data_IF_823579389718
#
_entry.id   IF_823579389718
#
_cell.length_a   1.000
_cell.length_b   1.000
_cell.length_c   1.000
_cell.angle_alpha   90.00
_cell.angle_beta   90.00
_cell.angle_gamma   90.00
#
_symmetry.space_group_name_H-M   'P 1'
#
loop_
_entity.id
_entity.type
_entity.pdbx_description
1 polymer ?
#
# COMPACT_ATOMS: atom_id res chain seq x y z
N UNK A 1 21.66 -3.09 -22.83
CA UNK A 1 22.98 -2.77 -22.17
C UNK A 1 22.76 -4.15 -21.05
N UNK A 2 23.71 -5.00 -20.66
CA UNK A 2 23.88 -5.89 -19.61
C UNK A 2 22.38 -5.40 -17.94
N UNK A 3 21.81 -6.70 -17.80
CA UNK A 3 20.54 -6.19 -16.72
C UNK A 3 21.10 -5.84 -15.60
N UNK A 4 20.75 -4.93 -14.81
CA UNK A 4 21.22 -4.61 -13.81
C UNK A 4 20.99 -5.67 -12.47
N UNK A 5 22.24 -5.77 -11.65
CA UNK A 5 22.05 -6.59 -10.31
C UNK A 5 21.71 -5.37 -9.67
N UNK A 6 20.55 -5.31 -9.10
CA UNK A 6 19.74 -4.00 -8.35
C UNK A 6 20.33 -3.93 -6.65
N UNK A 7 20.51 -5.38 -5.85
CA UNK A 7 21.08 -5.52 -5.08
C UNK A 7 22.76 -4.84 -4.99
N UNK A 8 23.31 -5.92 -5.80
CA UNK A 8 24.91 -5.04 -5.71
C UNK A 8 24.75 -3.79 -6.14
N UNK A 9 24.32 -3.14 -6.70
CA UNK A 9 24.02 -1.68 -7.34
C UNK A 9 23.36 -0.98 -6.09
N UNK A 10 22.57 -1.85 -4.93
CA UNK A 10 21.78 -0.78 -3.76
C UNK A 10 23.72 -0.45 -2.89
N UNK A 11 24.18 -1.64 -3.16
CA UNK A 11 25.75 -1.78 -2.13
C UNK A 11 26.43 -1.03 -2.20
N UNK A 12 26.59 -0.65 -3.76
CA UNK A 12 27.68 0.89 -4.12
C UNK A 12 27.42 2.15 -3.98
N UNK A 13 25.93 2.10 -3.84
CA UNK A 13 25.87 3.92 -3.46
C UNK A 13 25.89 3.48 -2.36
N UNK A 14 25.47 2.99 -1.49
CA UNK A 14 25.28 2.46 0.08
C UNK A 14 27.05 2.43 0.84
N UNK A 15 27.49 1.94 0.08
CA UNK A 15 29.12 2.61 -0.23
C UNK A 15 29.85 3.81 -0.13
N UNK A 16 29.41 4.57 -0.99
CA UNK A 16 29.68 5.99 -1.18
C UNK A 16 28.90 6.27 0.40
N UNK A 17 27.32 6.31 0.40
CA UNK A 17 27.28 6.86 1.82
C UNK A 17 28.30 6.49 3.01
N UNK A 18 28.36 5.50 3.37
CA UNK A 18 29.48 4.93 4.47
C UNK A 18 30.79 5.69 4.21
N UNK A 19 30.77 6.26 3.18
CA UNK A 19 32.86 7.16 2.89
C UNK A 19 32.30 8.13 2.85
N UNK A 20 31.21 8.83 3.55
CA UNK A 20 30.59 10.15 3.76
C UNK A 20 30.78 11.21 2.12
N UNK A 21 30.64 10.37 1.30
CA UNK A 21 30.38 10.68 -0.28
C UNK A 21 29.31 11.45 -0.70
N UNK A 22 28.11 11.76 0.12
CA UNK A 22 27.30 11.80 -0.52
C UNK A 22 26.68 12.45 -2.14
N UNK A 23 27.91 13.59 -2.85
CA UNK A 23 27.70 13.77 -4.02
C UNK A 23 28.18 12.69 -4.89
N UNK A 24 29.07 11.83 -4.51
CA UNK A 24 29.36 10.70 -5.46
C UNK A 24 28.29 9.62 -5.64
N UNK A 25 27.34 9.40 -4.36
CA UNK A 25 26.08 8.70 -4.05
C UNK A 25 25.17 9.38 -4.98
N UNK A 26 24.91 10.47 -4.74
CA UNK A 26 23.85 10.93 -5.41
C UNK A 26 24.23 10.45 -6.97
N UNK A 27 25.45 11.01 -7.82
CA UNK A 27 25.85 10.60 -9.18
C UNK A 27 26.22 9.08 -9.50
N UNK A 28 25.90 8.56 -8.47
CA UNK A 28 25.68 6.76 -9.08
C UNK A 28 24.70 6.61 -9.04
N UNK A 29 23.85 6.81 -8.14
CA UNK A 29 22.32 7.11 -8.18
C UNK A 29 21.56 7.13 -9.58
N UNK A 30 21.73 8.42 -10.01
CA UNK A 30 21.51 8.69 -11.08
C UNK A 30 22.17 8.16 -12.46
N UNK A 31 23.16 7.57 -12.05
CA UNK A 31 23.83 7.12 -13.62
C UNK A 31 23.45 5.37 -13.75
N UNK A 32 22.87 4.96 -12.34
CA UNK A 32 22.31 3.94 -12.62
C UNK A 32 20.34 3.46 -12.44
N UNK A 33 20.04 4.67 -12.26
CA UNK A 33 18.60 5.26 -13.09
C UNK A 33 18.43 4.94 -14.43
N UNK A 34 19.24 5.63 -15.33
CA UNK A 34 19.67 5.84 -16.36
C UNK A 34 19.09 4.66 -17.22
N UNK A 35 18.02 4.80 -18.02
CA UNK A 35 17.21 3.76 -18.94
C UNK A 35 16.77 2.28 -17.88
N UNK A 36 16.48 2.51 -17.10
CA UNK A 36 16.27 1.26 -16.03
C UNK A 36 14.70 1.19 -16.16
N UNK A 37 14.00 0.49 -16.50
CA UNK A 37 11.85 0.37 -15.56
C UNK A 37 11.73 1.48 -14.13
N UNK A 38 10.50 2.27 -14.08
CA UNK A 38 10.50 2.20 -12.77
C UNK A 38 10.00 1.55 -11.59
N UNK A 39 9.85 0.16 -12.46
CA UNK A 39 9.59 -0.54 -10.86
C UNK A 39 11.16 -0.92 -10.58
N UNK A 40 12.41 -1.48 -11.53
CA UNK A 40 13.49 -1.15 -10.76
C UNK A 40 13.97 -0.17 -10.30
N UNK A 41 13.98 0.99 -10.83
CA UNK A 41 14.53 2.47 -9.92
C UNK A 41 13.95 2.42 -8.54
N UNK A 42 12.74 2.32 -8.10
CA UNK A 42 11.58 1.87 -6.85
C UNK A 42 12.26 1.10 -5.98
N UNK A 43 12.75 -0.01 -6.49
CA UNK A 43 13.36 -1.37 -5.83
C UNK A 43 14.74 -1.01 -5.39
N UNK A 44 15.82 -0.49 -5.97
CA UNK A 44 16.94 -0.05 -6.18
C UNK A 44 16.96 1.19 -5.00
N UNK A 45 16.02 2.23 -4.99
CA UNK A 45 15.97 3.29 -4.21
C UNK A 45 15.37 2.84 -2.70
N UNK A 46 14.83 1.89 -2.29
CA UNK A 46 14.24 1.14 -1.35
C UNK A 46 15.49 0.51 -0.72
N UNK A 47 16.57 -0.40 -1.70
CA UNK A 47 17.14 -0.73 -0.94
C UNK A 47 18.54 -0.03 -0.33
N UNK A 48 18.89 0.97 -1.36
CA UNK A 48 19.37 2.09 -0.67
C UNK A 48 18.82 3.22 0.67
N UNK A 49 17.50 2.91 0.73
CA UNK A 49 17.16 3.87 2.07
C UNK A 49 16.86 2.81 3.37
N UNK A 50 16.57 1.79 2.93
CA UNK A 50 16.65 0.59 4.19
C UNK A 50 18.11 0.45 4.59
N UNK A 51 19.29 0.09 3.34
CA UNK A 51 20.33 -0.26 3.93
C UNK A 51 21.44 0.89 4.54
N UNK A 52 21.27 2.57 4.05
CA UNK A 52 22.27 3.26 4.57
C UNK A 52 20.94 4.50 5.27
N UNK A 53 20.27 3.75 5.76
CA UNK A 53 19.18 5.01 6.59
C UNK A 53 20.10 5.88 7.69
N UNK A 54 21.23 4.85 8.26
CA UNK A 54 21.91 5.87 9.21
C UNK A 54 22.42 7.09 8.62
N UNK A 55 22.98 6.43 7.41
CA UNK A 55 23.90 7.78 6.53
C UNK A 55 22.85 9.02 6.35
N UNK A 56 21.59 8.82 5.55
CA UNK A 56 20.80 8.90 4.97
C UNK A 56 20.39 10.40 6.12
N UNK A 57 19.99 9.75 7.43
CA UNK A 57 19.50 10.36 8.39
C UNK A 57 20.49 11.29 8.82
N UNK A 58 21.64 11.28 8.65
CA UNK A 58 22.86 12.07 9.03
C UNK A 58 22.75 13.17 8.46
N UNK A 59 22.75 13.06 6.87
CA UNK A 59 22.63 14.00 5.90
C UNK A 59 21.27 15.35 5.75
N UNK A 60 20.44 14.66 6.52
CA UNK A 60 18.96 15.47 6.41
C UNK A 60 19.27 16.01 7.58
N UNK A 61 20.09 16.03 8.78
CA UNK A 61 20.24 16.79 9.72
C UNK A 61 20.87 18.08 9.25
N UNK A 62 20.54 19.21 10.24
CA UNK A 62 21.03 20.75 10.09
C UNK A 62 22.46 20.75 9.29
N UNK A 63 22.91 21.30 8.53
CA UNK A 63 24.50 21.26 8.21
C UNK A 63 24.70 19.96 7.46
N UNK A 64 24.09 18.93 7.46
CA UNK A 64 24.44 17.24 7.16
C UNK A 64 25.04 17.61 5.29
N UNK A 65 24.34 18.59 4.55
CA UNK A 65 24.69 18.52 3.15
C UNK A 65 25.40 19.97 3.14
N UNK A 66 26.57 19.84 2.37
CA UNK A 66 27.16 21.11 2.15
C UNK A 66 26.36 22.09 1.32
N UNK A 67 26.49 23.69 1.10
CA UNK A 67 25.56 24.58 0.32
C UNK A 67 26.19 24.55 -1.24
N UNK A 68 27.28 24.05 -1.51
CA UNK A 68 27.93 23.32 -2.64
C UNK A 68 27.23 22.08 -3.29
N UNK A 69 27.12 21.12 -2.49
CA UNK A 69 26.30 19.82 -2.98
C UNK A 69 25.09 19.85 -3.01
N UNK A 70 24.37 20.47 -1.99
CA UNK A 70 22.87 20.46 -2.10
C UNK A 70 21.88 20.35 -3.64
N UNK A 71 22.29 21.21 -4.40
CA UNK A 71 21.70 20.94 -5.86
C UNK A 71 21.54 19.50 -6.37
N UNK A 72 22.59 18.69 -6.04
CA UNK A 72 23.24 17.23 -6.60
C UNK A 72 22.57 16.50 -5.65
N UNK A 73 22.72 16.57 -3.96
CA UNK A 73 22.47 15.79 -2.90
C UNK A 73 21.22 15.76 -2.66
N UNK A 74 20.42 16.61 -2.26
CA UNK A 74 18.94 16.98 -2.41
C UNK A 74 17.79 16.28 -2.65
N UNK A 75 18.08 16.32 -4.31
CA UNK A 75 17.23 15.30 -5.23
C UNK A 75 17.17 13.85 -4.93
N UNK A 76 18.70 13.46 -4.40
CA UNK A 76 18.87 12.11 -3.69
C UNK A 76 18.13 11.70 -2.63
N UNK A 77 17.79 12.96 -1.46
CA UNK A 77 17.79 12.65 -0.48
C UNK A 77 16.08 13.01 -0.30
N UNK A 78 14.96 13.63 -1.32
CA UNK A 78 13.85 13.54 -1.63
C UNK A 78 13.66 12.00 -1.82
N UNK A 79 13.69 11.67 -2.78
CA UNK A 79 14.16 10.34 -3.71
C UNK A 79 13.64 9.23 -2.62
N UNK A 80 14.95 9.11 -2.19
CA UNK A 80 15.20 7.94 -1.12
C UNK A 80 14.25 8.15 0.32
N UNK A 81 13.75 9.56 0.38
CA UNK A 81 12.50 9.90 1.24
C UNK A 81 11.54 8.96 1.10
N UNK A 82 10.89 8.95 -0.03
CA UNK A 82 9.88 8.66 -1.12
C UNK A 82 9.54 7.37 -1.08
N UNK A 83 11.07 6.46 -1.02
CA UNK A 83 11.26 4.90 -1.27
C UNK A 83 10.98 4.05 0.25
N UNK A 84 11.15 5.50 1.33
CA UNK A 84 10.38 4.77 2.75
C UNK A 84 9.06 4.59 2.59
N UNK A 85 8.35 5.26 1.88
CA UNK A 85 6.67 5.42 2.28
C UNK A 85 6.09 4.39 1.67
N UNK A 86 4.85 3.95 1.87
CA UNK A 86 3.86 2.43 1.51
C UNK A 86 4.29 2.30 -0.21
N UNK A 87 4.49 1.37 -0.78
CA UNK A 87 5.00 0.80 -2.11
C UNK A 87 3.76 1.07 -2.93
N UNK A 88 3.75 1.15 -4.18
CA UNK A 88 2.87 1.17 -5.10
C UNK A 88 2.63 -0.62 -5.52
N UNK A 89 1.33 -1.58 -5.13
CA UNK A 89 1.76 -2.60 -6.15
C UNK A 89 1.83 -2.35 -7.55
N UNK A 90 2.83 -3.38 -7.96
CA UNK A 90 3.86 -3.47 -8.91
C UNK A 90 2.72 -4.19 -10.27
N UNK A 91 2.68 -3.68 -11.08
CA UNK A 91 1.34 -3.81 -12.25
C UNK A 91 2.01 -4.98 -12.83
N UNK A 92 1.08 -6.24 -13.11
CA UNK A 92 1.86 -7.52 -13.61
C UNK A 92 2.43 -7.44 -14.97
N UNK A 93 2.35 -6.69 -15.72
CA UNK A 93 3.08 -6.19 -17.01
C UNK A 93 4.37 -5.73 -17.10
N UNK A 94 4.99 -5.09 -15.37
CA UNK A 94 5.74 -4.48 -15.33
C UNK A 94 7.11 -5.12 -14.61
N UNK A 95 6.08 -6.32 -14.10
CA UNK A 95 6.72 -7.57 -13.82
C UNK A 95 7.26 -8.93 -14.75
N UNK A 96 6.00 -9.34 -15.36
CA UNK A 96 6.20 -10.00 -16.34
C UNK A 96 7.31 -10.07 -17.11
N UNK A 97 7.94 -8.94 -17.20
CA UNK A 97 9.55 -8.78 -18.40
C UNK A 97 10.61 -9.05 -17.50
N UNK A 98 10.80 -9.01 -16.15
CA UNK A 98 11.77 -8.64 -15.68
C UNK A 98 12.48 -10.19 -15.31
N UNK A 99 13.88 -10.41 -14.87
CA UNK A 99 14.20 -11.79 -14.72
C UNK A 99 14.09 -12.06 -13.03
N UNK A 100 13.72 -13.54 -12.95
CA UNK A 100 13.73 -13.91 -11.86
C UNK A 100 14.69 -12.89 -10.56
N UNK A 101 15.67 -12.70 -10.75
CA UNK A 101 16.50 -12.08 -9.61
C UNK A 101 15.49 -10.68 -9.60
N UNK A 102 15.73 -9.91 -10.51
CA UNK A 102 14.97 -8.69 -10.51
C UNK A 102 13.85 -8.70 -9.82
N UNK A 103 12.84 -9.54 -10.31
CA UNK A 103 11.69 -9.61 -9.58
C UNK A 103 11.69 -10.03 -8.29
N UNK A 104 12.48 -10.52 -7.84
CA UNK A 104 13.34 -11.17 -6.18
C UNK A 104 13.45 -9.45 -5.55
N UNK A 105 14.05 -9.01 -6.72
CA UNK A 105 14.65 -7.88 -5.55
C UNK A 105 13.40 -6.75 -5.68
N UNK A 106 12.66 -6.77 -7.00
CA UNK A 106 11.17 -6.06 -6.76
C UNK A 106 10.27 -6.16 -5.15
N UNK A 107 10.00 -7.71 -4.88
CA UNK A 107 9.49 -7.75 -3.52
C UNK A 107 10.63 -7.70 -2.15
N UNK A 108 11.72 -8.34 -2.60
CA UNK A 108 12.81 -7.86 -1.69
C UNK A 108 12.80 -6.53 -0.90
N UNK A 109 13.45 -5.65 -1.75
CA UNK A 109 13.15 -4.06 -1.50
C UNK A 109 11.81 -3.96 -0.80
N UNK A 110 10.97 -4.39 -1.12
CA UNK A 110 9.48 -3.85 -0.25
C UNK A 110 9.98 -4.26 1.25
N UNK A 111 10.09 -5.82 1.30
CA UNK A 111 10.76 -6.25 2.47
C UNK A 111 11.60 -5.88 3.61
N UNK A 112 12.87 -5.60 2.58
CA UNK A 112 13.36 -4.43 3.20
C UNK A 112 13.20 -2.94 4.12
N UNK A 113 12.20 -2.75 3.55
CA UNK A 113 11.78 -1.04 3.68
C UNK A 113 10.75 -1.24 5.14
N UNK A 114 9.73 -2.49 4.55
CA UNK A 114 8.40 -2.33 5.75
C UNK A 114 8.29 -3.53 6.48
N UNK A 115 9.83 -5.01 6.62
CA UNK A 115 9.85 -5.50 7.53
C UNK A 115 10.40 -5.42 8.47
N UNK A 116 10.41 -6.43 9.54
CA UNK A 116 11.59 -6.18 10.79
C UNK A 116 12.76 -6.64 10.35
N UNK A 117 13.57 -6.84 11.51
CA UNK A 117 15.11 -7.47 11.14
C UNK A 117 15.00 -8.81 11.29
N UNK A 118 13.67 -9.87 12.04
CA UNK A 118 13.32 -11.06 11.80
C UNK A 118 13.25 -11.40 10.21
N UNK A 119 12.44 -10.31 9.49
CA UNK A 119 12.29 -11.19 8.03
C UNK A 119 13.08 -10.63 7.17
N UNK A 120 13.80 -9.37 7.25
CA UNK A 120 15.57 -9.17 6.67
C UNK A 120 16.14 -10.48 6.74
N UNK A 121 16.43 -11.02 8.38
CA UNK A 121 17.50 -12.34 8.52
C UNK A 121 16.76 -13.26 7.47
N UNK A 122 15.40 -13.87 7.59
CA UNK A 122 15.31 -14.94 7.04
C UNK A 122 15.30 -14.67 5.29
N UNK A 123 15.26 -13.50 4.95
CA UNK A 123 15.95 -13.16 3.22
C UNK A 123 17.21 -13.16 3.01
N UNK A 124 18.07 -13.57 4.18
CA UNK A 124 19.50 -13.96 4.33
C UNK A 124 19.76 -15.38 3.82
N UNK A 125 18.63 -16.02 4.44
CA UNK A 125 18.53 -17.62 4.60
C UNK A 125 17.97 -17.95 3.05
N UNK A 126 18.05 -19.45 3.05
CA UNK A 126 16.57 -20.29 2.22
C UNK A 126 15.24 -19.95 2.79
N UNK A 127 15.12 -19.43 4.00
CA UNK A 127 13.89 -19.62 4.35
C UNK A 127 12.58 -18.63 2.90
N UNK A 128 11.35 -19.68 3.21
CA UNK A 128 10.08 -18.48 2.99
C UNK A 128 9.41 -17.64 3.37
N UNK A 129 9.67 -16.48 2.92
CA UNK A 129 9.10 -15.40 3.69
C UNK A 129 7.92 -15.22 2.42
N UNK A 130 7.11 -14.50 3.24
CA UNK A 130 5.46 -14.04 2.49
C UNK A 130 5.71 -12.98 3.01
N UNK A 131 5.49 -12.03 1.74
CA UNK A 131 4.91 -10.15 1.83
C UNK A 131 3.37 -10.46 1.33
N UNK A 132 2.42 -9.15 2.33
CA UNK A 132 1.25 -9.32 1.42
C UNK A 132 0.81 -7.62 0.91
N UNK A 133 0.64 -7.32 0.04
CA UNK A 133 0.27 -6.22 -0.05
C UNK A 133 -1.24 -5.74 -0.87
N UNK A 134 -1.51 -4.82 0.13
CA UNK A 134 -3.10 -4.48 0.47
C UNK A 134 -3.55 -3.33 -0.15
N UNK A 135 -4.44 -3.57 -1.20
CA UNK A 135 -5.16 -2.29 -1.85
C UNK A 135 -6.01 -2.89 -0.99
N UNK A 136 -6.03 -1.33 0.04
CA UNK A 136 -7.67 -1.26 0.62
C UNK A 136 -8.84 -0.81 0.01
N UNK A 137 -9.30 -1.59 0.70
CA UNK A 137 -11.25 -1.55 0.20
C UNK A 137 -11.99 -1.73 1.28
N UNK A 138 -13.09 -1.25 0.75
CA UNK A 138 -14.17 -1.42 1.64
C UNK A 138 -14.51 -3.06 2.08
N UNK A 139 -15.41 -3.40 3.15
CA UNK A 139 -16.05 -4.81 3.90
C UNK A 139 -17.39 -4.86 2.98
N UNK A 140 -18.01 -3.87 2.63
CA UNK A 140 -18.92 -4.38 1.91
C UNK A 140 -18.64 -4.65 0.07
N UNK A 141 -18.28 -4.63 -0.27
CA UNK A 141 -17.75 -4.97 -1.81
C UNK A 141 -18.04 -6.19 -1.95
N UNK A 142 -18.53 -6.50 -3.36
CA UNK A 142 -19.03 -7.39 -3.99
C UNK A 142 -20.26 -8.14 -3.51
N UNK A 143 -21.21 -7.39 -2.58
CA UNK A 143 -22.50 -7.62 -1.38
C UNK A 143 -21.74 -8.39 0.15
N UNK A 144 -20.91 -7.61 0.42
CA UNK A 144 -20.26 -8.11 1.39
C UNK A 144 -19.37 -10.04 1.49
N UNK A 145 -19.18 -9.96 0.12
CA UNK A 145 -18.37 -11.57 -0.13
C UNK A 145 -17.22 -11.30 -0.20
N UNK A 146 -16.17 -9.84 -0.32
CA UNK A 146 -15.16 -8.88 -0.61
C UNK A 146 -14.84 -9.42 -1.94
N UNK A 147 -13.70 -8.99 -2.57
CA UNK A 147 -12.93 -8.65 -3.67
C UNK A 147 -11.14 -9.67 -3.38
N UNK A 148 -11.21 -10.03 -4.52
CA UNK A 148 -8.90 -10.66 -4.75
C UNK A 148 -8.43 -9.77 -5.47
N UNK A 149 -8.58 -8.57 -4.74
CA UNK A 149 -7.35 -6.97 -5.15
C UNK A 149 -5.96 -7.19 -4.83
N UNK A 150 -5.58 -7.82 -3.56
CA UNK A 150 -4.48 -7.88 -3.32
C UNK A 150 -3.66 -9.04 -3.86
N UNK A 151 -2.37 -8.90 -3.35
CA UNK A 151 -1.55 -9.83 -3.75
C UNK A 151 -0.29 -10.04 -2.28
N UNK A 152 -0.51 -11.77 -2.71
CA UNK A 152 0.28 -12.54 -1.59
C UNK A 152 1.69 -13.21 -2.24
N UNK A 153 3.09 -12.76 -1.81
CA UNK A 153 4.12 -13.30 -2.70
C UNK A 153 4.74 -13.99 -1.54
N UNK A 154 5.40 -14.96 -2.01
CA UNK A 154 6.37 -15.60 -1.29
C UNK A 154 7.78 -15.93 -2.13
N UNK A 155 8.81 -15.36 -0.90
CA UNK A 155 10.11 -14.86 -1.36
C UNK A 155 10.98 -15.93 -0.61
N UNK A 156 12.30 -17.05 -1.01
CA UNK A 156 13.61 -17.39 -1.26
C UNK A 156 14.24 -17.42 -1.65
N UNK A 157 15.52 -17.77 -1.20
CA UNK A 157 16.42 -18.13 -2.11
C UNK A 157 16.88 -19.60 -2.04
N UNK A 158 17.56 -20.07 -3.27
CA UNK A 158 17.60 -21.52 -3.19
C UNK A 158 19.30 -21.88 -2.47
N UNK A 159 19.60 -23.24 -2.89
CA UNK A 159 20.85 -23.54 -1.83
C UNK A 159 22.23 -22.71 -2.80
N UNK A 160 22.12 -22.50 -4.23
CA UNK A 160 22.64 -21.49 -4.45
C UNK A 160 22.77 -20.08 -4.46
N UNK A 161 22.06 -19.33 -3.72
CA UNK A 161 22.23 -18.15 -3.18
C UNK A 161 20.84 -17.09 -4.47
N UNK A 162 20.38 -17.93 -5.41
CA UNK A 162 19.48 -17.34 -6.32
C UNK A 162 17.91 -16.92 -5.96
N UNK A 163 17.73 -15.85 -6.03
CA UNK A 163 16.59 -15.57 -6.05
C UNK A 163 15.27 -15.72 -6.39
N UNK A 164 13.89 -16.16 -5.50
CA UNK A 164 12.88 -16.68 -6.61
C UNK A 164 11.48 -15.61 -5.75
N UNK A 165 10.61 -16.18 -6.55
CA UNK A 165 9.93 -15.11 -6.49
C UNK A 165 8.12 -15.77 -6.97
N UNK A 166 7.49 -15.97 -5.95
CA UNK A 166 6.03 -16.89 -6.71
C UNK A 166 4.63 -15.98 -5.94
N UNK A 167 3.79 -15.03 -6.95
CA UNK A 167 2.66 -14.36 -6.67
C UNK A 167 1.79 -15.09 -6.53
N UNK A 168 0.76 -14.38 -6.24
CA UNK A 168 -0.68 -14.92 -5.64
C UNK A 168 -1.25 -14.05 -5.77
N UNK A 169 -2.18 -13.86 -6.99
CA UNK A 169 -2.42 -12.64 -6.86
C UNK A 169 -4.22 -12.29 -7.31
N UNK A 170 -4.79 -13.79 -6.97
CA UNK A 170 -6.48 -13.80 -6.07
C UNK A 170 -6.12 -13.71 -4.79
N UNK A 171 -5.57 -13.54 -4.04
CA UNK A 171 -5.47 -12.61 -3.02
C UNK A 171 -6.59 -11.98 -2.04
N UNK A 172 -6.85 -11.61 -0.92
CA UNK A 172 -7.63 -11.04 -0.08
C UNK A 172 -7.03 -10.87 1.31
N UNK A 173 -6.50 -9.66 1.96
CA UNK A 173 -6.27 -9.56 3.62
C UNK A 173 -7.00 -8.43 4.05
N UNK A 174 -8.39 -8.64 3.16
CA UNK A 174 -9.69 -7.83 4.36
C UNK A 174 -10.55 -8.55 4.90
N UNK A 175 -11.09 -8.19 5.62
CA UNK A 175 -12.19 -9.06 6.23
C UNK A 175 -13.64 -8.43 5.36
N UNK A 176 -14.42 -9.42 5.80
CA UNK A 176 -15.92 -9.35 4.18
C UNK A 176 -17.02 -8.91 5.37
N UNK A 177 -18.16 -8.00 4.96
CA UNK A 177 -19.33 -7.66 5.52
C UNK A 177 -20.21 -8.72 5.68
N UNK A 178 -20.19 -9.82 4.81
CA UNK A 178 -20.89 -11.55 4.99
C UNK A 178 -21.56 -11.67 6.60
N UNK A 179 -20.17 -11.61 7.71
CA UNK A 179 -20.00 -12.07 8.69
C UNK A 179 -20.02 -11.05 9.90
N UNK A 180 -20.37 -9.66 9.37
CA UNK A 180 -20.51 -8.61 10.17
C UNK A 180 -21.78 -8.49 11.00
N UNK A 181 -21.95 -7.87 12.21
CA UNK A 181 -22.65 -7.51 13.23
C UNK A 181 -23.48 -6.71 12.42
N UNK A 182 -22.77 -5.21 11.86
CA UNK A 182 -23.86 -4.10 11.20
C UNK A 182 -24.66 -4.91 10.17
N UNK A 183 -24.19 -5.73 9.68
CA UNK A 183 -25.63 -6.65 8.28
C UNK A 183 -26.42 -7.11 8.84
N UNK A 184 -26.62 -7.23 9.90
CA UNK A 184 -27.82 -7.86 10.70
C UNK A 184 -28.52 -6.82 11.92
N UNK A 185 -28.18 -5.76 12.27
CA UNK A 185 -29.08 -4.92 12.55
C UNK A 185 -30.67 -4.85 12.24
N UNK A 186 -31.07 -4.20 13.10
CA UNK A 186 -32.91 -3.96 12.52
C UNK A 186 -33.21 -2.44 13.09
N UNK A 187 -33.41 -1.68 12.20
CA UNK A 187 -32.49 -1.68 10.77
C UNK A 187 -31.68 -1.70 10.67
N UNK A 188 -30.64 -2.51 9.75
CA UNK A 188 -29.62 -2.84 8.92
C UNK A 188 -28.65 -1.65 9.06
N UNK A 189 -27.45 -1.10 9.77
CA UNK A 189 -26.83 -0.14 9.66
C UNK A 189 -26.30 0.49 8.18
N UNK A 190 -26.67 1.70 7.79
CA UNK A 190 -26.13 2.38 6.68
C UNK A 190 -24.87 2.00 5.76
N UNK A 191 -25.49 1.38 4.90
CA UNK A 191 -24.46 1.41 3.57
C UNK A 191 -24.70 -0.24 3.65
N UNK A 192 -25.14 -1.02 4.59
CA UNK A 192 -25.09 -2.33 4.99
C UNK A 192 -26.15 -3.13 4.11
N UNK A 193 -27.01 -2.24 3.49
CA UNK A 193 -28.73 -3.01 3.01
C UNK A 193 -28.48 -4.17 1.83
N UNK A 194 -27.76 -3.50 1.08
CA UNK A 194 -26.84 -4.86 0.11
C UNK A 194 -26.39 -6.10 0.39
N UNK A 195 -25.90 -6.47 1.40
CA UNK A 195 -24.82 -6.98 2.16
C UNK A 195 -26.07 -8.50 2.23
N UNK A 196 -24.90 -9.78 2.16
CA UNK A 196 -25.76 -10.98 2.24
C UNK A 196 -25.38 -11.39 2.90
N UNK A 197 -25.72 -11.52 4.42
CA UNK A 197 -24.95 -11.87 5.64
C UNK A 197 -25.03 -13.52 5.87
N UNK A 198 -24.37 -14.14 6.07
CA UNK A 198 -24.09 -15.35 6.69
C UNK A 198 -24.87 -15.62 7.82
N UNK A 199 -25.02 -16.80 8.45
CA UNK A 199 -25.43 -17.20 9.90
C UNK A 199 -25.03 -16.50 10.80
N UNK A 200 -23.69 -16.99 10.32
CA UNK A 200 -22.58 -16.90 11.41
C UNK A 200 -22.23 -15.36 11.47
N UNK A 201 -21.74 -14.84 12.73
CA UNK A 201 -21.17 -13.07 13.30
C UNK A 201 -20.09 -13.80 13.59
N UNK A 202 -19.36 -12.62 12.92
CA UNK A 202 -17.66 -12.48 13.67
C UNK A 202 -17.46 -12.12 14.15
N UNK A 203 -16.19 -11.12 15.04
CA UNK A 203 -15.40 -10.26 15.49
C UNK A 203 -15.97 -10.07 16.93
N UNK A 204 -16.09 -9.03 17.31
CA UNK A 204 -15.73 -8.60 18.99
C UNK A 204 -16.75 -7.23 19.30
N UNK A 205 -17.75 -7.07 20.04
CA UNK A 205 -18.12 -5.89 20.54
C UNK A 205 -16.73 -5.23 21.35
N UNK A 206 -15.55 -3.67 20.89
CA UNK A 206 -15.13 -3.15 21.69
C UNK A 206 -15.72 -1.82 21.69
N UNK A 207 -16.85 -1.57 21.56
CA UNK A 207 -17.06 0.13 22.03
C UNK A 207 -18.46 -0.03 22.12
N UNK A 208 -18.96 -0.90 22.72
CA UNK A 208 -19.89 -1.62 23.90
C UNK A 208 -21.06 -1.21 23.15
N UNK A 209 -21.33 -1.38 22.05
CA UNK A 209 -22.59 -0.86 21.18
C UNK A 209 -23.73 -1.95 20.93
N UNK A 210 -22.87 -3.21 21.47
CA UNK A 210 -24.06 -4.80 20.95
C UNK A 210 -23.99 -5.19 19.59
N UNK A 211 -23.39 -4.75 19.12
CA UNK A 211 -22.92 -5.06 17.94
C UNK A 211 -21.39 -5.83 17.73
N UNK A 212 -21.30 -6.72 16.74
CA UNK A 212 -19.90 -7.59 16.97
C UNK A 212 -18.92 -6.52 15.96
N UNK A 213 -17.98 -5.48 16.31
CA UNK A 213 -17.20 -5.39 14.92
C UNK A 213 -15.95 -6.34 14.36
N UNK A 214 -15.82 -6.18 13.15
CA UNK A 214 -15.52 -7.24 12.48
C UNK A 214 -13.55 -6.43 12.17
N UNK A 215 -13.08 -7.24 12.09
CA UNK A 215 -11.79 -7.43 12.83
C UNK A 215 -10.72 -7.28 11.23
N UNK A 216 -9.59 -6.82 11.12
CA UNK A 216 -8.63 -6.86 10.07
C UNK A 216 -6.95 -7.46 10.97
N UNK A 217 -5.97 -7.98 10.26
CA UNK A 217 -4.92 -7.95 10.52
C UNK A 217 -4.08 -6.66 10.71
N UNK A 218 -3.25 -5.86 11.41
CA UNK A 218 -3.11 -4.77 10.96
C UNK A 218 -1.41 -4.61 10.54
N UNK A 219 -0.87 -4.10 9.63
CA UNK A 219 0.52 -4.30 8.68
C UNK A 219 1.40 -4.08 9.78
N UNK A 220 2.94 -4.61 9.18
CA UNK A 220 3.88 -5.08 9.90
C UNK A 220 4.34 -6.60 9.76
N UNK A 221 5.17 -7.53 10.24
CA UNK A 221 5.87 -8.51 10.36
C UNK A 221 5.30 -9.05 11.52
N UNK A 222 4.39 -10.70 11.37
CA UNK A 222 3.84 -11.55 11.79
C UNK A 222 4.70 -12.58 11.85
N UNK A 223 5.57 -13.23 12.55
CA UNK A 223 5.82 -14.83 12.98
C UNK A 223 4.60 -15.63 13.16
N UNK A 224 4.68 -16.29 11.79
CA UNK A 224 3.62 -17.29 11.46
C UNK A 224 3.78 -18.98 12.15
N UNK A 225 2.61 -19.37 12.33
CA UNK A 225 3.01 -21.31 12.25
C UNK A 225 2.20 -21.78 11.18
N UNK A 226 2.89 -22.99 10.83
CA UNK A 226 1.71 -24.12 10.50
C UNK A 226 0.20 -24.33 11.30
N UNK A 227 -1.12 -24.73 10.61
CA UNK A 227 -1.94 -24.59 11.94
C UNK A 227 -2.59 -25.89 10.27
N UNK A 228 -4.28 -26.04 11.03
CA UNK A 228 -5.22 -26.36 9.74
C UNK A 228 -6.26 -25.17 10.05
N UNK A 229 -7.13 -25.02 8.95
CA UNK A 229 -8.29 -24.68 8.98
C UNK A 229 -9.33 -25.47 8.20
N UNK A 230 -10.55 -25.78 9.44
CA UNK A 230 -11.67 -26.63 8.80
C UNK A 230 -12.37 -26.04 7.21
N UNK A 231 -12.47 -27.28 6.72
CA UNK A 231 -12.80 -27.44 5.40
C UNK A 231 -14.29 -27.89 5.38
N UNK A 232 -15.53 -27.69 5.12
CA UNK A 232 -16.92 -28.18 4.57
C UNK A 232 -16.88 -29.58 4.00
N UNK A 233 -17.28 -30.55 5.00
CA UNK A 233 -17.33 -31.69 4.21
C UNK A 233 -15.81 -32.68 3.47
N UNK A 234 -14.81 -32.25 4.17
CA UNK A 234 -12.98 -31.89 3.91
C UNK A 234 -12.77 -32.53 4.88
N UNK A 235 -11.11 -32.45 5.03
CA UNK A 235 -10.04 -32.64 5.76
C UNK A 235 -9.44 -31.58 6.20
N UNK A 236 -9.49 -31.26 7.51
CA UNK A 236 -8.71 -30.02 7.67
C UNK A 236 -7.58 -29.37 6.77
N UNK A 237 -7.85 -28.53 6.36
CA UNK A 237 -6.32 -28.10 5.45
C UNK A 237 -5.05 -27.26 6.04
N UNK A 238 -3.91 -27.33 5.68
CA UNK A 238 -2.90 -26.55 5.90
C UNK A 238 -3.11 -25.23 5.79
N UNK A 239 -2.79 -24.22 7.29
CA UNK A 239 -2.85 -22.93 7.06
C UNK A 239 -2.00 -22.19 7.91
N UNK A 240 -1.59 -20.83 7.64
CA UNK A 240 -0.83 -20.52 8.65
C UNK A 240 -1.51 -19.63 9.92
N UNK A 241 -0.55 -19.46 10.70
CA UNK A 241 -1.81 -18.47 11.34
C UNK A 241 -0.22 -17.59 12.63
N UNK A 242 -0.93 -16.89 13.46
CA UNK A 242 0.03 -16.08 14.32
C UNK A 242 0.79 -17.00 15.21
N UNK A 243 2.37 -16.84 15.48
CA UNK A 243 2.79 -17.76 16.53
C UNK A 243 2.45 -17.67 17.73
N UNK A 244 2.78 -17.56 18.95
CA UNK A 244 2.45 -17.48 20.42
C UNK A 244 3.39 -15.95 20.55
N UNK A 245 4.71 -16.12 19.76
CA UNK A 245 5.50 -15.08 19.77
C UNK A 245 5.12 -13.66 19.38
N UNK A 246 4.69 -13.93 18.27
CA UNK A 246 4.00 -12.91 17.64
C UNK A 246 2.69 -12.11 18.07
N UNK A 247 1.71 -13.15 18.82
CA UNK A 247 1.08 -12.72 19.55
C UNK A 247 0.94 -11.58 20.61
N UNK A 248 2.33 -12.21 22.16
CA UNK A 248 2.87 -11.72 22.85
C UNK A 248 3.43 -10.37 22.52
N UNK A 249 3.95 -10.15 21.37
CA UNK A 249 4.72 -8.91 20.71
C UNK A 249 3.85 -7.78 20.38
N UNK A 250 2.17 -8.65 19.88
CA UNK A 250 1.55 -7.99 18.98
C UNK A 250 0.69 -6.57 19.38
N UNK A 251 0.93 -5.77 19.85
CA UNK A 251 0.16 -4.71 20.75
C UNK A 251 -0.24 -3.76 19.38
N UNK A 252 -0.94 -3.23 19.36
CA UNK A 252 -2.15 -2.81 18.23
C UNK A 252 -1.91 -3.12 17.05
N UNK A 253 -1.92 -4.50 16.88
CA UNK A 253 -1.86 -5.02 15.42
C UNK A 253 -3.23 -5.90 15.27
N UNK A 254 -4.44 -5.43 15.55
CA UNK A 254 -5.72 -5.86 15.11
C UNK A 254 -6.44 -4.37 15.11
N UNK A 255 -7.33 -4.46 13.72
CA UNK A 255 -7.53 -3.20 13.51
C UNK A 255 -9.46 -3.80 13.27
N UNK A 256 -10.18 -2.77 13.94
CA UNK A 256 -12.01 -2.97 13.79
C UNK A 256 -12.20 -2.27 13.17
N UNK A 257 -13.49 -2.15 12.92
CA UNK A 257 -14.65 -1.51 11.88
C UNK A 257 -15.49 -1.49 13.06
N UNK A 258 -15.02 -0.03 14.29
CA UNK A 258 -15.99 -0.16 15.36
C UNK A 258 -17.30 0.73 14.91
N UNK A 259 -16.95 2.02 14.02
CA UNK A 259 -17.98 2.74 13.74
C UNK A 259 -19.37 2.12 12.42
N UNK A 260 -18.84 1.14 11.85
CA UNK A 260 -19.84 -0.11 10.96
C UNK A 260 -19.78 0.69 9.62
N UNK A 261 -18.50 1.73 9.37
CA UNK A 261 -18.33 2.26 8.13
C UNK A 261 -18.36 1.54 7.09
N UNK A 262 -17.73 0.72 7.32
CA UNK A 262 -17.20 -0.05 6.48
C UNK A 262 -15.25 -0.22 6.09
N UNK A 263 -14.78 0.26 6.90
CA UNK A 263 -13.22 1.28 6.59
C UNK A 263 -12.87 0.83 8.14
N UNK A 264 -11.49 0.77 8.01
CA UNK A 264 -10.49 0.77 9.02
C UNK A 264 -9.72 1.90 9.53
N UNK A 265 -10.06 3.19 10.16
CA UNK A 265 -9.31 3.96 10.48
C UNK A 265 -9.18 4.94 11.62
N UNK A 266 -8.94 5.84 11.95
CA UNK A 266 -8.74 6.90 13.31
C UNK A 266 -10.46 7.00 13.75
N UNK A 267 -11.01 6.98 13.41
CA UNK A 267 -12.85 6.52 13.67
C UNK A 267 -12.94 6.09 14.38
N UNK A 268 -12.10 4.68 14.32
CA UNK A 268 -12.42 3.87 15.01
C UNK A 268 -11.86 3.58 16.64
N UNK A 269 -13.26 4.35 17.64
CA UNK A 269 -12.91 4.19 18.48
C UNK A 269 -12.56 2.82 19.31
N UNK A 270 -11.10 3.20 20.23
CA UNK A 270 -11.31 1.49 20.63
C UNK A 270 -10.82 0.25 19.36
N UNK A 271 -10.98 0.57 18.03
CA UNK A 271 -10.75 -0.07 17.05
C UNK A 271 -9.23 -0.96 17.00
N UNK A 272 -8.21 -0.19 17.67
CA UNK A 272 -6.97 -0.84 17.57
C UNK A 272 -6.91 -1.66 18.95
N UNK A 273 -6.49 -3.16 18.75
CA UNK A 273 -6.56 -4.34 19.75
C UNK A 273 -4.91 -4.75 19.20
N UNK A 274 -4.75 -5.88 20.74
CA UNK A 274 -3.94 -6.48 20.52
C UNK A 274 -3.95 -8.01 19.36
N UNK A 275 -2.77 -8.41 18.58
CA UNK A 275 -3.12 -9.20 18.43
C UNK A 275 -3.07 -10.75 19.21
N UNK A 276 -4.26 -11.83 18.15
CA UNK A 276 -4.97 -12.74 18.71
C UNK A 276 -4.38 -14.27 17.61
N UNK A 277 -5.08 -15.30 18.44
CA UNK A 277 -4.61 -16.30 16.91
C UNK A 277 -5.60 -16.45 16.22
N UNK A 278 -6.84 -15.85 16.02
CA UNK A 278 -8.05 -16.21 14.91
C UNK A 278 -7.31 -15.50 13.63
N UNK A 279 -6.61 -15.10 13.22
CA UNK A 279 -6.09 -14.72 12.16
C UNK A 279 -5.53 -15.88 11.38
N UNK A 280 -5.89 -15.84 10.21
CA UNK A 280 -4.90 -17.46 9.17
C UNK A 280 -4.81 -16.77 8.18
N UNK A 281 -3.65 -17.64 6.98
CA UNK A 281 -3.57 -17.50 5.78
C UNK A 281 -4.34 -18.48 5.48
N UNK A 282 -5.62 -18.64 4.41
CA UNK A 282 -6.18 -19.98 4.70
C UNK A 282 -6.98 -19.95 2.68
N UNK A 283 -7.72 -20.84 2.12
CA UNK A 283 -8.19 -21.14 1.03
C UNK A 283 -9.41 -20.34 1.30
N UNK A 284 -9.59 -19.22 -0.02
CA UNK A 284 -10.95 -18.55 -0.26
C UNK A 284 -11.56 -19.58 -1.63
N UNK A 285 -12.68 -19.07 -1.37
CA UNK A 285 -13.55 -19.41 -2.43
C UNK A 285 -13.49 -19.10 -3.58
N UNK A 286 -14.17 -19.52 -5.11
CA UNK A 286 -13.92 -19.18 -6.33
C UNK A 286 -14.32 -17.43 -6.81
N UNK A 287 -15.44 -17.28 -5.57
CA UNK A 287 -16.23 -15.91 -6.10
C UNK A 287 -16.64 -15.70 -4.60
N UNK A 288 -16.24 -15.60 -3.41
CA UNK A 288 -15.87 -15.86 -2.41
C UNK A 288 -14.88 -15.87 -1.46
N UNK A 289 -14.52 -14.23 -0.80
CA UNK A 289 -12.71 -14.62 -0.33
C UNK A 289 -13.35 -15.37 0.99
N UNK A 290 -14.45 -15.56 1.74
CA UNK A 290 -14.91 -16.58 2.74
C UNK A 290 -13.91 -16.04 4.08
N UNK A 291 -13.58 -14.49 4.22
CA UNK A 291 -12.65 -14.13 4.95
C UNK A 291 -13.73 -13.09 6.13
N UNK A 292 -13.15 -13.42 7.39
CA UNK A 292 -13.85 -12.72 8.46
C UNK A 292 -13.12 -12.20 9.66
N UNK A 293 -11.49 -11.41 8.69
CA UNK A 293 -10.29 -10.78 9.05
C UNK A 293 -8.99 -11.57 8.35
N UNK A 294 -9.20 -13.08 8.19
CA UNK A 294 -8.35 -14.16 7.74
C UNK A 294 -7.21 -13.38 6.44
N UNK A 295 -6.45 -13.95 5.97
CA UNK A 295 -6.00 -13.69 4.38
C UNK A 295 -6.28 -14.86 3.90
N UNK A 296 -6.52 -14.73 2.56
CA UNK A 296 -7.54 -15.93 1.58
C UNK A 296 -6.89 -15.84 0.62
N UNK A 297 -6.20 -17.01 -0.03
CA UNK A 297 -5.90 -17.48 -1.39
C UNK A 297 -6.91 -17.48 -2.33
N UNK A 298 -7.83 -17.35 -3.52
CA UNK A 298 -8.61 -18.23 -4.60
C UNK A 298 -8.23 -18.01 -5.58
N UNK A 299 -8.98 -18.15 -6.83
CA UNK A 299 -8.98 -18.49 -7.87
C UNK A 299 -8.28 -19.96 -8.08
N UNK A 300 -8.51 -20.99 -7.11
CA UNK A 300 -7.71 -22.30 -7.04
C UNK A 300 -6.19 -22.30 -6.78
N UNK A 301 -5.59 -21.40 -6.78
CA UNK A 301 -4.35 -21.14 -6.34
C UNK A 301 -3.66 -21.69 -4.93
N UNK A 302 -4.83 -21.95 -3.75
CA UNK A 302 -3.98 -22.54 -2.56
C UNK A 302 -3.32 -23.71 -2.23
N UNK A 303 -3.61 -24.82 -3.08
CA UNK A 303 -2.41 -25.78 -3.56
C UNK A 303 -1.03 -25.36 -3.80
N UNK A 304 -1.09 -24.74 -4.72
CA UNK A 304 0.08 -24.30 -5.24
C UNK A 304 1.01 -23.47 -4.13
N UNK A 305 0.16 -22.44 -3.57
CA UNK A 305 0.41 -21.39 -2.15
C UNK A 305 1.12 -22.66 -0.91
N UNK A 306 0.67 -23.74 -0.83
CA UNK A 306 0.98 -24.59 0.17
C UNK A 306 2.22 -25.06 -0.31
N UNK A 307 2.30 -25.80 -1.21
CA UNK A 307 3.39 -26.25 -1.94
C UNK A 307 4.72 -25.28 -1.91
N UNK A 308 4.63 -24.28 -2.45
CA UNK A 308 5.56 -22.70 -2.94
C UNK A 308 5.81 -22.65 -0.87
N UNK A 309 4.84 -22.39 -0.13
CA UNK A 309 5.54 -21.80 1.93
C UNK A 309 6.17 -23.45 2.09
N UNK A 310 6.12 -24.50 2.01
CA UNK A 310 6.48 -25.44 2.19
C UNK A 310 7.65 -25.91 1.39
N UNK A 311 8.17 -25.29 0.40
CA UNK A 311 8.78 -25.55 -0.22
C UNK A 311 10.62 -25.68 0.41
N UNK A 312 10.77 -25.16 1.61
CA UNK A 312 11.94 -25.37 2.29
C UNK A 312 11.63 -26.81 3.10
N UNK A 313 12.54 -27.72 3.18
CA UNK A 313 12.92 -28.72 4.24
C UNK A 313 13.18 -28.29 5.64
N UNK A 314 12.17 -28.76 6.25
CA UNK A 314 12.52 -28.02 8.03
C UNK A 314 12.08 -27.01 8.57
N UNK A 315 11.64 -25.93 7.70
CA UNK A 315 11.19 -24.67 8.00
C UNK A 315 9.52 -24.86 8.56
N UNK A 316 9.59 -24.53 10.12
CA UNK A 316 8.50 -24.92 10.35
C UNK A 316 7.84 -23.26 10.79
N UNK A 317 8.56 -21.75 10.49
CA UNK A 317 8.09 -21.01 10.59
C UNK A 317 8.32 -19.99 9.84
N UNK A 318 7.31 -19.19 9.31
CA UNK A 318 7.80 -17.99 8.43
C UNK A 318 7.22 -16.40 8.86
N UNK A 319 7.63 -15.61 8.59
CA UNK A 319 7.88 -14.59 8.39
C UNK A 319 6.84 -13.11 7.65
N UNK A 320 5.85 -12.85 8.38
CA UNK A 320 4.83 -12.53 7.18
C UNK A 320 4.69 -10.73 6.99
N UNK A 321 5.11 -10.46 6.48
CA UNK A 321 5.07 -8.95 5.96
C UNK A 321 3.72 -8.83 5.60
N UNK A 322 2.95 -7.94 6.27
CA UNK A 322 2.23 -7.13 5.61
C UNK A 322 2.03 -5.55 5.49
N UNK A 323 1.87 -4.58 4.37
CA UNK A 323 1.67 -3.85 3.88
C UNK A 323 0.96 -3.30 3.46
N UNK A 324 -0.15 -1.86 3.30
CA UNK A 324 -1.05 -1.49 2.04
C UNK A 324 -0.05 -0.57 1.36
N UNK A 325 -0.02 -0.33 0.20
CA UNK A 325 0.07 0.01 -0.98
C UNK A 325 0.23 1.43 -0.94
N UNK A 326 0.66 2.31 -1.82
CA UNK A 326 0.29 3.60 -1.67
C UNK A 326 -0.82 3.94 -2.12
N UNK A 327 -1.94 4.68 -2.12
CA UNK A 327 -2.99 4.64 -2.39
C UNK A 327 -2.64 5.98 -3.53
N UNK A 328 -3.18 5.19 -4.56
CA UNK A 328 -3.09 6.26 -5.89
C UNK A 328 -2.18 6.51 -6.63
N UNK A 329 -1.73 5.81 -8.38
CA UNK A 329 -0.64 5.94 -9.28
C UNK A 329 -0.42 7.69 -9.00
N UNK A 330 0.88 7.63 -8.11
CA UNK A 330 1.87 8.70 -8.40
C UNK A 330 2.50 8.01 -9.71
N UNK A 331 2.02 8.54 -11.13
CA UNK A 331 2.90 8.54 -12.16
C UNK A 331 3.60 9.77 -11.56
N UNK A 332 4.91 9.50 -11.89
CA UNK A 332 5.79 10.84 -11.71
C UNK A 332 5.62 11.41 -13.01
N UNK A 333 4.78 12.50 -12.63
CA UNK A 333 4.43 13.51 -13.78
C UNK A 333 5.23 14.66 -14.03
N UNK A 334 6.05 14.40 -14.61
CA UNK A 334 7.69 15.27 -15.38
C UNK A 334 8.01 16.76 -14.69
N UNK A 335 8.86 17.12 -13.92
CA UNK A 335 9.16 18.14 -13.46
C UNK A 335 9.26 19.58 -14.67
N UNK A 336 9.17 19.51 -15.74
CA UNK A 336 9.23 20.21 -16.74
C UNK A 336 8.17 21.36 -17.32
N UNK A 337 7.26 21.50 -16.63
CA UNK A 337 5.97 22.65 -16.66
C UNK A 337 6.05 23.73 -16.15
N UNK A 338 6.51 24.69 -17.18
CA UNK A 338 6.85 26.12 -16.39
C UNK A 338 5.36 26.42 -15.62
N UNK A 339 5.49 27.22 -14.48
CA UNK A 339 4.52 27.46 -13.40
C UNK A 339 3.29 29.06 -14.54
N UNK A 340 2.26 28.88 -14.58
CA UNK A 340 1.61 29.63 -15.05
C UNK A 340 0.87 30.68 -13.73
N UNK A 341 1.48 32.47 -13.54
CA UNK A 341 1.41 32.77 -12.28
C UNK A 341 0.00 32.72 -11.84
N UNK A 342 -1.42 33.05 -12.41
CA UNK A 342 -2.28 33.12 -12.66
C UNK A 342 -3.43 31.83 -11.90
N UNK A 343 -2.65 30.46 -12.57
CA UNK A 343 -3.27 29.49 -11.85
C UNK A 343 -2.63 28.68 -10.50
N UNK A 344 -3.60 29.02 -9.78
CA UNK A 344 -3.39 29.30 -8.10
C UNK A 344 -4.75 28.56 -7.55
N UNK A 345 -5.05 27.44 -7.45
CA UNK A 345 -6.55 27.20 -6.57
C UNK A 345 -6.57 28.01 -5.21
N UNK A 346 -5.91 28.27 -4.40
CA UNK A 346 -5.71 29.02 -3.54
C UNK A 346 -6.67 30.63 -3.70
N UNK A 347 -6.44 30.77 -5.15
CA UNK A 347 -7.12 32.00 -5.43
C UNK A 347 -8.84 31.75 -5.63
N UNK A 348 -9.51 32.79 -4.95
CA UNK A 348 -11.28 32.81 -5.44
C UNK A 348 -11.17 33.10 -6.78
N UNK A 349 -10.96 32.88 -7.79
CA UNK A 349 -11.23 33.26 -8.89
C UNK A 349 -10.72 31.43 -9.63
N UNK A 350 -10.13 30.66 -9.56
CA UNK A 350 -9.69 29.76 -9.72
C UNK A 350 -10.97 28.48 -9.91
N UNK A 351 -10.96 27.93 -10.76
CA UNK A 351 -11.82 26.57 -11.08
C UNK A 351 -11.98 25.64 -9.80
N UNK A 352 -11.17 24.92 -9.55
CA UNK A 352 -10.61 23.98 -8.50
C UNK A 352 -10.88 24.93 -6.74
N UNK A 353 -10.63 26.58 -6.62
CA UNK A 353 -11.16 27.27 -5.19
C UNK A 353 -11.93 26.07 -4.23
N UNK A 354 -13.09 26.21 -4.85
CA UNK A 354 -14.05 25.25 -3.92
C UNK A 354 -13.50 24.50 -3.24
N UNK A 355 -13.21 23.43 -4.00
CA UNK A 355 -12.68 22.18 -3.92
C UNK A 355 -11.40 22.23 -2.87
N UNK A 356 -10.21 23.09 -2.98
CA UNK A 356 -9.36 24.03 -2.64
C UNK A 356 -9.94 23.97 -0.75
N UNK A 357 -10.64 24.82 -0.87
CA UNK A 357 -11.13 25.65 0.45
C UNK A 357 -11.90 24.51 1.01
N UNK A 358 -12.29 23.36 0.78
CA UNK A 358 -13.13 22.68 1.64
C UNK A 358 -12.19 21.42 1.94
N UNK A 359 -11.13 20.83 1.13
CA UNK A 359 -10.21 20.68 1.92
C UNK A 359 -9.08 21.18 3.06
N UNK A 360 -8.56 22.57 2.64
CA UNK A 360 -7.69 23.58 3.40
C UNK A 360 -8.33 23.29 5.17
N UNK A 361 -10.05 24.04 5.09
CA UNK A 361 -10.98 23.64 5.83
C UNK A 361 -11.29 22.68 6.73
N UNK A 362 -11.04 21.28 5.96
CA UNK A 362 -10.89 20.36 6.96
C UNK A 362 -9.28 19.62 7.49
N UNK A 363 -8.10 20.57 7.13
CA UNK A 363 -6.66 20.74 7.18
C UNK A 363 -6.77 21.28 8.48
N UNK A 364 -7.79 22.52 8.55
CA UNK A 364 -8.07 23.06 9.89
C UNK A 364 -8.68 22.77 10.61
N UNK A 365 -9.30 21.88 10.41
CA UNK A 365 -10.16 20.96 11.56
C UNK A 365 -9.38 19.83 12.32
N UNK A 366 -8.04 19.44 11.54
CA UNK A 366 -7.22 18.25 11.90
C UNK A 366 -6.34 18.90 13.32
N UNK A 367 -5.88 20.29 13.13
CA UNK A 367 -5.08 20.60 14.23
C UNK A 367 -3.88 20.96 14.14
N UNK A 368 -2.92 21.27 14.88
CA UNK A 368 -1.51 20.87 14.71
C UNK A 368 -1.33 22.01 13.41
N UNK A 369 0.12 21.32 13.16
CA UNK A 369 0.64 21.27 11.76
C UNK A 369 -0.23 21.58 10.47
N UNK A 370 -1.35 21.06 10.47
CA UNK A 370 -2.29 20.67 9.44
C UNK A 370 -2.81 22.02 9.23
N UNK A 371 -3.43 22.91 10.65
CA UNK A 371 -4.27 23.98 10.86
C UNK A 371 -2.98 25.15 10.16
N UNK A 372 -2.27 24.97 10.70
CA UNK A 372 -0.96 25.75 10.30
C UNK A 372 -0.62 26.34 8.89
N UNK A 373 -0.75 25.57 7.95
CA UNK A 373 -0.13 24.79 6.73
C UNK A 373 -1.09 24.40 5.70
N UNK A 374 -2.59 24.93 6.28
CA UNK A 374 -3.79 23.91 5.62
C UNK A 374 -3.82 24.47 3.94
N UNK A 375 -3.93 25.52 3.56
CA UNK A 375 -3.22 26.06 2.46
C UNK A 375 -2.73 25.53 1.58
N UNK A 376 -0.97 25.15 2.02
CA UNK A 376 -0.41 24.76 1.12
C UNK A 376 -0.40 23.01 1.15
N UNK A 377 -0.65 22.82 1.93
CA UNK A 377 -1.29 20.64 2.54
C UNK A 377 -2.52 21.18 1.40
N UNK A 378 -3.23 21.31 1.46
CA UNK A 378 -4.35 21.17 0.48
C UNK A 378 -4.28 20.82 -1.15
N UNK A 379 -3.03 21.34 -1.26
CA UNK A 379 -2.83 21.42 -3.36
C UNK A 379 -2.23 19.67 -3.41
N UNK A 380 -1.76 19.05 -2.51
CA UNK A 380 -1.45 17.83 -2.86
C UNK A 380 -2.82 17.03 -2.49
N UNK A 381 -3.29 17.02 -1.53
CA UNK A 381 -4.41 16.26 -1.59
C UNK A 381 -5.66 16.76 -2.54
N UNK A 382 -5.55 18.01 -3.23
CA UNK A 382 -6.44 18.63 -4.18
C UNK A 382 -5.99 17.99 -5.76
N UNK A 383 -4.82 17.70 -5.62
CA UNK A 383 -3.99 16.80 -7.22
C UNK A 383 -5.20 15.07 -6.56
N UNK A 384 -4.73 14.80 -5.80
CA UNK A 384 -5.29 13.49 -5.42
C UNK A 384 -6.69 13.34 -5.72
N UNK A 385 -7.27 14.18 -4.74
CA UNK A 385 -8.71 14.37 -5.05
C UNK A 385 -9.45 14.40 -6.30
N UNK A 386 -8.64 15.08 -7.29
CA UNK A 386 -8.96 14.99 -8.53
C UNK A 386 -9.07 14.01 -9.66
N UNK A 387 -7.44 12.92 -8.89
CA UNK A 387 -6.98 11.80 -9.47
C UNK A 387 -7.83 10.57 -9.40
N UNK A 388 -8.81 10.66 -7.96
CA UNK A 388 -9.92 9.87 -7.48
C UNK A 388 -11.08 10.24 -8.22
N UNK A 389 -11.40 11.67 -8.54
CA UNK A 389 -12.75 11.92 -9.31
C UNK A 389 -13.36 12.09 -7.84
N UNK A 390 -12.55 12.69 -6.69
CA UNK A 390 -13.46 13.60 -5.94
C UNK A 390 -13.96 14.69 -6.16
N UNK A 391 -15.04 15.31 -6.38
CA UNK A 391 -15.66 16.70 -6.28
C UNK A 391 -16.13 17.53 -5.06
N UNK A 392 -15.98 17.02 -3.99
CA UNK A 392 -16.80 17.37 -2.69
C UNK A 392 -15.45 16.66 -1.94
N UNK A 393 -15.44 17.34 -0.78
CA UNK A 393 -14.57 16.73 0.00
C UNK A 393 -15.38 16.81 1.57
N UNK A 394 -16.08 15.78 2.43
CA UNK A 394 -16.82 15.80 3.08
C UNK A 394 -16.14 15.48 4.74
N UNK A 395 -15.32 14.95 4.45
CA UNK A 395 -13.74 14.99 5.79
C UNK A 395 -12.65 14.58 4.93
N UNK A 396 -11.40 14.63 5.99
CA UNK A 396 -10.34 14.19 5.83
C UNK A 396 -9.92 13.12 7.26
N UNK A 397 -9.25 11.99 6.98
CA UNK A 397 -9.26 11.19 8.02
C UNK A 397 -7.74 10.29 8.04
N UNK A 398 -7.55 9.91 9.56
CA UNK A 398 -5.85 9.49 9.37
C UNK A 398 -6.30 7.97 9.83
N UNK A 399 -5.51 7.08 9.41
CA UNK A 399 -4.74 5.64 9.17
C UNK A 399 -4.74 5.43 11.15
N UNK A 400 -5.32 4.05 10.89
CA UNK A 400 -5.30 3.88 11.81
C UNK A 400 -3.02 3.44 12.25
N UNK A 401 -2.63 3.89 13.86
CA UNK A 401 -1.62 3.45 14.07
C UNK A 401 -1.33 1.98 13.93
N UNK A 402 -0.37 1.22 13.11
CA UNK A 402 -0.23 -0.05 13.14
C UNK A 402 1.24 -0.86 12.73
N UNK A 403 2.05 -2.06 13.21
CA UNK A 403 3.09 -2.53 12.81
C UNK A 403 3.71 -1.44 13.33
N UNK A 404 4.10 -0.64 14.47
CA UNK A 404 4.84 0.00 14.71
C UNK A 404 5.11 1.14 14.24
N UNK A 405 4.08 1.54 13.00
CA UNK A 405 3.92 2.99 12.72
C UNK A 405 3.18 3.87 13.45
N UNK A 406 2.94 5.25 13.11
CA UNK A 406 2.32 6.38 13.61
C UNK A 406 0.84 6.08 13.22
N UNK A 407 0.24 6.47 13.96
CA UNK A 407 -1.52 6.83 13.38
C UNK A 407 -1.07 8.07 12.42
N UNK A 408 -2.29 8.02 11.13
CA UNK A 408 -1.75 8.79 10.29
C UNK A 408 -0.56 9.23 9.23
N UNK A 409 -0.40 7.65 8.94
CA UNK A 409 1.01 7.57 7.70
C UNK A 409 -0.14 7.68 6.46
N UNK A 410 -1.39 7.47 6.34
CA UNK A 410 -2.45 7.93 5.55
C UNK A 410 -2.91 9.42 5.67
N UNK A 411 -3.52 10.02 5.61
CA UNK A 411 -4.76 10.36 5.14
C UNK A 411 -5.53 10.34 4.12
N UNK A 412 -7.03 10.11 4.11
CA UNK A 412 -7.80 9.84 4.02
C UNK A 412 -9.10 10.85 3.01
N UNK A 413 -9.30 11.31 2.14
CA UNK A 413 -10.48 12.18 1.46
C UNK A 413 -11.37 10.95 1.10
N UNK A 414 -12.60 11.68 2.16
CA UNK A 414 -13.73 11.04 2.01
C UNK A 414 -15.14 12.15 1.23
N UNK A 415 -15.49 11.63 0.45
CA UNK A 415 -16.77 12.44 -0.36
C UNK A 415 -17.87 10.54 -0.14
N UNK A 416 -18.84 11.51 0.65
CA UNK A 416 -20.44 11.33 0.88
C UNK A 416 -20.42 10.99 2.56
N UNK A 417 -21.29 10.29 2.93
CA UNK A 417 -21.99 9.96 4.85
C UNK A 417 -20.88 9.21 5.20
N UNK A 418 -19.93 9.36 6.09
CA UNK A 418 -18.86 9.21 7.09
C UNK A 418 -18.98 7.78 7.42
N UNK A 419 -20.67 7.49 7.87
CA UNK A 419 -20.90 5.86 7.98
C UNK A 419 -21.33 5.37 7.24
N UNK A 420 -21.32 5.87 6.33
CA UNK A 420 -21.67 5.11 4.77
C UNK A 420 -20.20 4.10 3.80
N UNK A 421 -20.48 2.92 4.40
CA UNK A 421 -19.37 2.36 3.60
C UNK A 421 -18.62 2.73 1.76
N UNK A 422 -20.39 2.88 1.46
CA UNK A 422 -20.39 3.50 -0.14
C UNK A 422 -19.46 4.61 -0.50
N UNK A 423 -19.04 5.51 1.15
CA UNK A 423 -18.41 6.61 0.78
C UNK A 423 -17.27 6.57 0.24
N UNK A 424 -17.06 7.59 -0.99
CA UNK A 424 -15.84 7.65 -1.92
C UNK A 424 -14.63 8.02 -1.29
N UNK A 425 -13.15 7.56 -1.14
CA UNK A 425 -12.44 7.30 -0.63
C UNK A 425 -11.60 7.37 -1.27
N UNK A 426 -10.17 8.17 -1.22
CA UNK A 426 -8.63 8.47 -1.55
C UNK A 426 -7.86 8.92 -0.25
N UNK A 427 -6.42 8.02 -0.56
CA UNK A 427 -5.71 8.00 0.28
C UNK A 427 -4.34 8.70 -0.10
N UNK A 428 -3.57 9.47 0.95
CA UNK A 428 -3.19 10.60 0.39
C UNK A 428 -1.93 10.31 1.64
N UNK A 429 -0.88 10.04 1.25
CA UNK A 429 0.34 9.47 2.15
C UNK A 429 0.76 11.28 2.91
N UNK A 430 0.91 11.07 4.52
CA UNK A 430 0.82 12.04 5.38
C UNK A 430 2.17 13.16 5.21
N UNK A 431 3.23 12.09 4.59
CA UNK A 431 4.70 13.14 4.52
C UNK A 431 4.84 13.63 2.91
N UNK A 432 4.26 13.13 2.68
CA UNK A 432 3.73 13.43 1.05
C UNK A 432 3.15 15.05 1.27
N UNK A 433 2.59 15.13 1.92
CA UNK A 433 1.48 16.03 2.36
C UNK A 433 2.50 17.24 2.69
N UNK A 434 3.19 16.87 3.64
CA UNK A 434 4.26 17.39 4.57
C UNK A 434 5.36 18.31 3.68
N UNK A 435 5.71 17.42 2.68
CA UNK A 435 7.15 17.31 2.12
C UNK A 435 7.39 17.58 0.87
N UNK A 436 6.09 17.86 0.33
CA UNK A 436 6.12 18.54 -1.55
C UNK A 436 5.80 19.90 -1.30
N UNK A 437 7.16 20.55 -2.04
CA UNK A 437 7.30 22.26 -2.12
C UNK A 437 5.49 22.86 -2.87
N UNK A 438 5.27 23.68 -2.27
CA UNK A 438 4.14 24.33 -3.11
C UNK A 438 4.03 24.25 -4.73
N UNK A 439 5.32 25.30 -5.29
CA UNK A 439 5.70 24.91 -5.95
C UNK A 439 5.61 23.85 -6.96
N UNK A 440 5.91 22.49 -6.58
CA UNK A 440 6.22 21.39 -7.21
C UNK A 440 4.35 21.11 -7.00
N UNK A 441 3.59 21.25 -6.11
CA UNK A 441 2.35 20.79 -5.84
C UNK A 441 1.46 21.69 -7.07
N UNK A 442 1.85 22.74 -7.19
CA UNK A 442 0.79 23.66 -8.37
C UNK A 442 1.60 23.44 -9.62
N UNK A 443 2.87 23.03 -10.22
CA UNK A 443 3.39 22.42 -10.96
C UNK A 443 2.25 20.96 -12.09
N UNK A 444 2.78 20.19 -10.80
CA UNK A 444 1.64 18.79 -10.53
C UNK A 444 0.11 19.11 -11.07
N UNK A 445 -0.85 20.03 -10.49
CA UNK A 445 -2.11 19.84 -10.76
C UNK A 445 -2.17 21.08 -11.80
N UNK A 446 -1.20 21.92 -12.31
CA UNK A 446 -0.96 22.70 -13.67
C UNK A 446 -1.22 21.43 -14.37
N UNK A 447 -0.10 20.17 -14.63
CA UNK A 447 -0.20 19.34 -15.37
C UNK A 447 -1.30 18.51 -15.57
N UNK A 448 -1.94 18.06 -14.25
CA UNK A 448 -3.13 17.41 -14.21
C UNK A 448 -4.24 17.68 -15.13
N UNK A 449 -4.17 19.45 -14.95
CA UNK A 449 -5.44 19.99 -15.53
C UNK A 449 -5.30 19.87 -17.26
N UNK A 450 -3.89 19.54 -17.73
CA UNK A 450 -3.85 19.58 -18.93
C UNK A 450 -4.20 18.61 -20.12
N UNK A 451 -3.89 17.20 -18.82
CA UNK A 451 -3.60 15.97 -19.19
C UNK A 451 -5.34 15.39 -19.37
N UNK A 452 -6.04 15.80 -18.38
CA UNK A 452 -7.81 16.03 -18.31
C UNK A 452 -8.55 16.81 -19.34
N UNK A 453 -7.41 17.92 -20.09
CA UNK A 453 -8.42 18.59 -20.89
C UNK A 453 -8.25 18.22 -22.00
N UNK A 454 -7.18 17.49 -22.27
CA UNK A 454 -7.32 16.79 -24.52
C UNK A 454 -8.23 15.95 -24.89
N UNK A 455 -8.46 15.90 -25.98
CA UNK A 455 -9.31 15.42 -26.49
C UNK A 455 -8.93 14.14 -26.92
N UNK A 456 -9.47 12.79 -26.14
CA UNK A 456 -9.38 11.44 -26.61
C UNK A 456 -9.27 11.45 -28.46
N UNK A 457 -8.25 10.84 -28.53
CA UNK A 457 -8.31 10.71 -30.57
C UNK A 457 -9.44 10.08 -30.40
N UNK A 458 -10.11 10.12 -31.06
CA UNK A 458 -11.32 8.91 -31.62
C UNK A 458 -10.45 7.86 -32.07
N UNK A 459 -10.98 6.70 -32.18
CA UNK A 459 -10.31 5.49 -32.39
C UNK A 459 -10.30 5.38 -34.26
N UNK A 460 -9.33 5.00 -34.75
CA UNK A 460 -9.58 4.46 -36.39
C UNK A 460 -10.24 3.85 -36.75
N UNK A 461 -11.27 3.76 -37.63
CA UNK A 461 -12.29 2.82 -37.94
C UNK A 461 -10.89 1.52 -38.77
N UNK A 462 -10.90 0.83 -38.45
CA UNK A 462 -10.52 -0.33 -39.21
C UNK A 462 -11.14 -0.54 -40.62
N UNK A 463 -10.70 -0.15 -41.60
CA UNK A 463 -11.24 -0.76 -42.62
C UNK A 463 -11.50 -2.30 -42.94
N UNK A 464 -12.97 -2.80 -42.91
CA UNK A 464 -13.18 -4.54 -42.89
C UNK A 464 -12.63 -4.59 -44.67
N UNK A 465 -11.56 -5.20 -44.62
CA UNK A 465 -11.29 -5.87 -45.97
C UNK A 465 -12.35 -7.07 -46.07
N UNK A 466 -12.90 -7.52 -47.31
CA UNK A 466 -13.91 -8.83 -47.73
C UNK A 466 -13.71 -9.95 -47.65
N UNK A 467 -14.19 -11.06 -46.73
CA UNK A 467 -14.20 -11.86 -46.87
C UNK A 467 -13.91 -12.85 -48.18
N UNK A 468 -13.04 -13.73 -48.76
CA UNK A 468 -13.06 -14.60 -49.87
C UNK A 468 -13.70 -16.01 -49.53
N UNK A 469 -14.74 -16.25 -49.86
CA UNK A 469 -15.22 -17.71 -50.14
C UNK A 469 -14.79 -18.75 -51.13
N UNK A 470 -14.36 -19.56 -50.75
CA UNK A 470 -14.33 -21.06 -51.61
C UNK A 470 -13.25 -22.07 -50.98
N UNK A 471 -14.18 -23.37 -50.56
CA UNK A 471 -15.61 -24.28 -51.40
C UNK A 471 -16.16 -24.63 -50.77
#
# INVERSE_FOLDING_TARGET
>A
MPEMDINAAADEVVALLRQNDARGAAARLEALHNGQSGVVQESLDRYIAARGATELEALRRSGGVSATDAATVNPMLDRLSDATRPPRMPDAAETAGLSQAQQYDVYGSIVAQRGNAAANDAMATQDRVVLGLRDENRTTEARGRGVYDDRIVVLWKDAQGHGHVREFNQATTEPTAQYDGHAKTTPRSPGFGNVAPRTKTEGEDVNGDRVKDLGRLGEGTTEMRATTHPRNGHTDEFALRPSQAAITAGAGRVERDSNGDGWFDARDTQGVQHLNDTFKIHRGSRSNTDSAGCQTIGGGEYDDFVATVRGTPGQNRWQYVLTSVAPGQARGLGQDTPLAANDDPRQPQHRDHALQQQISTHLQALGGRYAEHADDYSLVLLREAKAAGITRVDQIVASNPSGGRAAGETLFLVQGNPGDPAAVRAGVNAAEVRETAVETSLRQLQQQAREQGAPVPAPAQQHEAPAMGGR
#
